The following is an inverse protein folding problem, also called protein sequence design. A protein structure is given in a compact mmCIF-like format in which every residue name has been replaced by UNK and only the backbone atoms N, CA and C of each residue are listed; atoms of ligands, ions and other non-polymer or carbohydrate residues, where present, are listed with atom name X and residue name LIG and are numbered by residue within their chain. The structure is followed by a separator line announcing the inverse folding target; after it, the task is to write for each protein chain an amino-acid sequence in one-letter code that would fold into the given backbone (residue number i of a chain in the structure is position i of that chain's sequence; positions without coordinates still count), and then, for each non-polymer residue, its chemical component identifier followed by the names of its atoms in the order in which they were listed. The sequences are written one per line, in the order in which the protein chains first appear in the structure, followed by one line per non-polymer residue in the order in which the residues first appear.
data_IF_864045401526
#
_entry.id   IF_864045401526
#
_cell.length_a   1.000
_cell.length_b   1.000
_cell.length_c   1.000
_cell.angle_alpha   90.00
_cell.angle_beta   90.00
_cell.angle_gamma   90.00
#
_symmetry.space_group_name_H-M   'P 1'
#
loop_
_entity.id
_entity.type
_entity.pdbx_description
1 polymer ?
#
# COMPACT_ATOMS: atom_id res chain seq x y z
N UNK A 1 2.11 -3.10 -11.73
CA UNK A 1 1.53 -1.76 -11.43
C UNK A 1 3.17 -1.27 -11.64
N UNK A 2 3.34 -0.78 -12.30
CA UNK A 2 4.10 0.33 -12.60
C UNK A 2 4.24 1.83 -12.83
N UNK A 3 3.83 2.43 -11.97
CA UNK A 3 3.69 4.19 -12.70
C UNK A 3 5.03 5.13 -12.72
N UNK A 4 6.21 4.91 -12.34
CA UNK A 4 7.52 5.12 -13.07
C UNK A 4 7.35 5.29 -14.36
N UNK A 5 6.93 4.13 -15.08
CA UNK A 5 6.87 4.03 -16.71
C UNK A 5 6.09 5.33 -17.25
N UNK A 6 4.92 5.93 -16.55
CA UNK A 6 4.16 6.79 -17.57
C UNK A 6 5.39 8.15 -17.37
N UNK A 7 6.33 8.18 -16.99
CA UNK A 7 7.55 9.21 -17.39
C UNK A 7 7.65 9.38 -18.79
N UNK A 8 7.83 8.41 -19.49
CA UNK A 8 7.82 8.73 -21.47
C UNK A 8 6.59 9.58 -21.59
N UNK A 9 5.83 8.89 -21.40
CA UNK A 9 4.12 9.81 -21.81
C UNK A 9 4.10 10.78 -21.25
N UNK A 10 4.23 11.37 -20.09
CA UNK A 10 4.67 12.44 -19.03
C UNK A 10 5.80 13.82 -19.96
N UNK A 11 6.83 12.87 -20.50
CA UNK A 11 7.84 13.66 -21.30
C UNK A 11 7.56 14.27 -22.67
N UNK A 12 6.57 13.19 -23.31
CA UNK A 12 6.25 13.60 -24.45
C UNK A 12 4.92 14.81 -24.29
N UNK A 13 3.98 14.55 -23.31
CA UNK A 13 2.99 15.99 -23.10
C UNK A 13 4.31 17.45 -22.71
N UNK A 14 5.50 17.65 -22.38
CA UNK A 14 6.40 18.09 -21.93
C UNK A 14 6.42 18.34 -20.29
N UNK A 15 5.80 17.60 -19.96
CA UNK A 15 5.94 17.69 -18.25
C UNK A 15 6.71 17.51 -17.45
N UNK A 16 7.02 18.52 -16.61
CA UNK A 16 8.76 18.29 -15.93
C UNK A 16 8.69 18.48 -14.31
N UNK A 17 7.26 18.84 -13.89
CA UNK A 17 6.93 18.72 -12.53
C UNK A 17 6.14 17.57 -12.37
N UNK A 18 6.40 16.62 -11.99
CA UNK A 18 5.64 15.58 -11.73
C UNK A 18 5.52 15.48 -10.25
N UNK A 19 4.09 14.67 -9.73
CA UNK A 19 3.92 13.63 -8.46
C UNK A 19 3.94 12.66 -8.91
N UNK A 20 4.87 11.87 -8.10
CA UNK A 20 4.36 10.02 -8.31
C UNK A 20 3.28 9.64 -6.82
N UNK A 21 2.56 8.43 -7.51
CA UNK A 21 1.63 8.32 -6.65
C UNK A 21 1.79 6.81 -6.93
N UNK A 22 2.24 5.59 -5.74
CA UNK A 22 2.54 4.50 -5.58
C UNK A 22 2.88 3.65 -4.37
N UNK A 23 2.55 2.65 -4.33
CA UNK A 23 3.34 2.12 -2.93
C UNK A 23 4.65 1.96 -3.00
N UNK A 24 4.98 1.46 -1.24
CA UNK A 24 6.39 1.65 -1.17
C UNK A 24 7.63 1.22 -1.97
N UNK A 25 7.63 -0.18 -2.80
CA UNK A 25 8.50 -0.49 -3.37
C UNK A 25 8.35 0.80 -5.18
N UNK A 26 7.20 1.40 -5.10
CA UNK A 26 7.32 2.57 -6.34
C UNK A 26 7.47 3.77 -5.87
N UNK A 27 7.27 4.43 -4.19
CA UNK A 27 7.75 5.69 -3.72
C UNK A 27 9.40 5.77 -3.34
N UNK A 28 9.93 4.34 -2.98
CA UNK A 28 11.56 4.22 -3.15
C UNK A 28 12.24 4.91 -4.31
N UNK A 29 11.58 4.88 -5.47
CA UNK A 29 12.35 5.05 -6.59
C UNK A 29 12.69 6.49 -7.01
N UNK A 30 12.08 7.44 -6.45
CA UNK A 30 12.72 9.01 -6.80
C UNK A 30 13.50 8.95 -6.43
N UNK A 31 13.91 8.49 -4.74
CA UNK A 31 14.38 9.13 -3.35
C UNK A 31 15.93 8.04 -3.75
N UNK A 32 15.85 7.36 -4.27
CA UNK A 32 17.37 6.60 -4.61
C UNK A 32 17.54 6.67 -5.87
N UNK A 33 16.78 7.44 -7.21
CA UNK A 33 17.63 7.81 -8.01
C UNK A 33 17.95 9.32 -7.76
N UNK A 34 17.86 9.99 -6.81
CA UNK A 34 18.83 10.97 -6.63
C UNK A 34 19.62 11.26 -5.66
N UNK A 35 19.73 9.89 -4.85
CA UNK A 35 20.76 9.65 -3.55
C UNK A 35 21.62 8.88 -4.78
N UNK A 36 21.26 8.37 -6.02
CA UNK A 36 22.30 7.58 -6.97
C UNK A 36 22.90 8.16 -8.37
N UNK A 37 22.04 9.51 -8.39
CA UNK A 37 22.74 10.74 -8.40
C UNK A 37 21.61 10.49 -10.45
N UNK A 38 20.89 9.71 -10.43
CA UNK A 38 19.92 9.48 -11.76
C UNK A 38 19.47 10.55 -12.40
N UNK A 39 19.63 12.07 -12.50
CA UNK A 39 18.94 13.17 -12.23
C UNK A 39 18.06 13.00 -13.45
N UNK A 40 18.68 12.94 -14.79
CA UNK A 40 17.82 12.77 -15.62
C UNK A 40 16.33 11.90 -15.95
N UNK A 41 16.11 11.02 -14.97
CA UNK A 41 15.20 10.06 -14.52
C UNK A 41 14.22 10.84 -12.99
N UNK A 42 14.85 11.10 -11.97
CA UNK A 42 14.57 11.61 -10.91
C UNK A 42 14.45 12.89 -10.65
N UNK A 43 14.88 13.99 -11.34
CA UNK A 43 14.35 15.13 -11.40
C UNK A 43 12.98 15.51 -11.64
N UNK A 44 12.21 15.32 -12.26
CA UNK A 44 11.32 15.63 -12.75
C UNK A 44 9.70 15.10 -11.86
N UNK A 45 10.42 14.17 -10.97
CA UNK A 45 9.38 13.78 -9.56
C UNK A 45 10.01 14.47 -8.43
N UNK A 46 8.95 15.93 -8.47
CA UNK A 46 8.91 16.61 -6.91
C UNK A 46 8.06 16.45 -6.18
N UNK A 47 7.13 15.38 -6.02
CA UNK A 47 6.00 15.32 -4.86
C UNK A 47 6.17 13.78 -4.85
N UNK A 48 6.04 12.63 -3.93
CA UNK A 48 5.70 11.52 -4.29
C UNK A 48 4.69 11.60 -3.19
N UNK A 49 3.67 10.79 -3.19
CA UNK A 49 2.65 10.03 -2.57
C UNK A 49 2.47 8.32 -2.79
N UNK A 50 2.88 8.26 -1.06
CA UNK A 50 2.90 6.82 -0.54
C UNK A 50 1.68 6.22 -0.79
N UNK A 51 1.03 4.81 -0.89
CA UNK A 51 0.20 4.06 -0.71
C UNK A 51 0.14 3.29 0.35
N UNK A 52 -0.29 2.86 1.25
CA UNK A 52 0.44 1.75 2.29
C UNK A 52 -0.13 0.76 1.43
N UNK A 53 0.56 -0.46 1.48
CA UNK A 53 0.54 -1.25 0.91
C UNK A 53 1.22 -2.94 1.46
N UNK A 54 0.53 -4.04 2.01
CA UNK A 54 1.04 -5.52 2.47
C UNK A 54 1.24 -5.91 1.00
N UNK A 55 0.49 -5.85 -0.09
CA UNK A 55 0.50 -7.50 -1.18
C UNK A 55 -0.02 -6.69 -2.40
N UNK A 56 0.65 -7.09 -3.31
CA UNK A 56 -0.47 -7.13 -4.54
C UNK A 56 -0.14 -8.22 -5.11
N UNK A 57 -1.30 -8.68 -5.83
CA UNK A 57 -1.42 -9.99 -6.64
C UNK A 57 -1.56 -9.53 -8.35
N UNK A 58 -1.35 -10.89 -8.54
CA UNK A 58 -0.80 -10.89 -10.01
C UNK A 58 -2.64 -11.22 -10.72
N UNK A 59 -2.55 -10.62 -12.28
CA UNK A 59 -4.26 -10.39 -12.43
C UNK A 59 -4.91 -11.95 -13.05
N UNK A 60 -3.63 -12.57 -13.05
CA UNK A 60 -4.26 -14.40 -13.21
C UNK A 60 -5.70 -14.46 -12.15
N UNK A 61 -5.39 -13.94 -10.99
CA UNK A 61 -6.26 -14.02 -10.02
C UNK A 61 -7.54 -13.74 -9.92
N UNK A 62 -8.03 -13.04 -11.04
CA UNK A 62 -9.39 -12.71 -11.83
C UNK A 62 -9.82 -13.72 -12.48
N UNK A 63 -9.21 -14.58 -13.41
CA UNK A 63 -9.58 -15.85 -14.23
C UNK A 63 -8.88 -17.19 -13.14
N UNK A 64 -8.25 -17.08 -12.59
CA UNK A 64 -8.09 -18.44 -12.18
C UNK A 64 -8.66 -19.06 -10.50
N UNK A 65 -8.88 -17.88 -9.96
CA UNK A 65 -9.80 -17.59 -8.45
C UNK A 65 -11.16 -16.90 -8.51
N UNK A 66 -11.09 -16.02 -8.87
CA UNK A 66 -12.18 -15.25 -8.66
C UNK A 66 -13.52 -16.21 -9.74
N UNK A 67 -13.24 -15.74 -11.50
CA UNK A 67 -13.98 -16.73 -12.46
C UNK A 67 -14.10 -17.73 -12.03
N UNK A 68 -13.19 -18.71 -12.07
CA UNK A 68 -12.83 -19.98 -12.34
C UNK A 68 -14.02 -21.03 -10.90
N UNK A 69 -13.40 -20.09 -10.03
CA UNK A 69 -14.24 -20.73 -8.41
C UNK A 69 -15.97 -20.01 -8.00
N UNK A 70 -15.50 -18.75 -7.96
CA UNK A 70 -16.86 -17.86 -7.40
C UNK A 70 -17.64 -17.18 -8.75
N UNK A 71 -17.17 -17.80 -10.10
CA UNK A 71 -18.38 -17.38 -11.35
C UNK A 71 -18.16 -16.11 -11.08
N UNK A 72 -17.18 -15.28 -11.07
CA UNK A 72 -16.83 -13.65 -10.61
C UNK A 72 -15.77 -13.01 -11.45
N UNK A 73 -16.67 -12.52 -12.53
CA UNK A 73 -15.78 -11.95 -13.72
C UNK A 73 -15.74 -10.86 -13.67
N UNK A 74 -14.08 -10.23 -13.93
CA UNK A 74 -13.44 -9.06 -13.76
C UNK A 74 -14.32 -7.99 -14.50
N UNK A 75 -14.95 -7.93 -15.42
CA UNK A 75 -15.65 -7.20 -16.39
C UNK A 75 -16.84 -6.72 -15.27
N UNK A 76 -17.44 -7.20 -14.48
CA UNK A 76 -18.93 -6.93 -13.84
C UNK A 76 -18.28 -6.58 -12.39
N UNK A 77 -16.87 -6.14 -11.97
CA UNK A 77 -16.58 -6.04 -10.82
C UNK A 77 -16.62 -4.13 -11.07
N UNK A 78 -17.35 -3.73 -9.70
CA UNK A 78 -17.29 -2.54 -9.74
C UNK A 78 -16.51 -2.11 -8.69
N UNK A 79 -16.39 -2.59 -7.70
CA UNK A 79 -15.32 -1.78 -6.60
C UNK A 79 -14.78 -3.17 -5.98
N UNK A 80 -13.61 -3.10 -5.51
CA UNK A 80 -12.61 -4.23 -4.80
C UNK A 80 -11.90 -3.65 -3.39
N UNK A 81 -12.12 -4.02 -2.49
CA UNK A 81 -11.54 -3.81 -1.36
C UNK A 81 -10.61 -4.83 -0.89
N UNK A 82 -9.87 -4.69 0.48
CA UNK A 82 -9.02 -5.49 1.23
C UNK A 82 -9.16 -5.18 2.08
N UNK A 83 -9.94 -5.63 3.27
CA UNK A 83 -10.05 -5.42 4.77
C UNK A 83 -10.52 -6.80 5.59
N UNK A 84 -9.71 -7.78 6.11
CA UNK A 84 -9.67 -9.25 6.72
C UNK A 84 -10.11 -10.13 5.52
N UNK A 85 -10.71 -9.55 4.58
CA UNK A 85 -11.50 -10.64 3.28
C UNK A 85 -11.10 -9.61 2.10
N UNK A 86 -10.92 -10.53 0.60
CA UNK A 86 -11.09 -9.78 0.05
C UNK A 86 -12.51 -9.35 -0.66
N UNK A 87 -13.14 -8.18 -0.67
CA UNK A 87 -14.29 -8.02 -0.79
C UNK A 87 -14.43 -7.01 -2.28
N UNK A 88 -15.47 -7.79 -3.15
CA UNK A 88 -15.71 -7.62 -4.48
C UNK A 88 -17.44 -7.29 -4.16
N UNK A 89 -17.68 -5.83 -5.21
CA UNK A 89 -19.11 -5.41 -5.36
C UNK A 89 -19.42 -5.90 -6.88
N UNK A 90 -20.84 -6.17 -7.59
CA UNK A 90 -20.93 -6.73 -8.75
C UNK A 90 -22.05 -5.81 -9.08
N UNK A 91 -21.90 -5.40 -10.58
CA UNK A 91 -22.90 -4.37 -11.17
C UNK A 91 -24.27 -4.47 -10.93
N UNK A 92 -23.90 -6.04 -10.44
CA UNK A 92 -25.82 -6.66 -10.50
C UNK A 92 -26.27 -6.00 -9.31
N UNK A 93 -25.39 -5.54 -8.31
CA UNK A 93 -25.24 -4.94 -6.55
C UNK A 93 -25.11 -6.44 -5.64
N UNK A 94 -24.44 -7.51 -6.15
CA UNK A 94 -23.79 -8.54 -5.07
C UNK A 94 -22.75 -8.24 -5.06
N UNK A 95 -22.41 -8.51 -3.37
CA UNK A 95 -21.57 -8.41 -2.37
C UNK A 95 -20.60 -9.84 -2.58
N UNK A 96 -19.51 -9.78 -2.59
CA UNK A 96 -18.49 -11.58 -2.23
C UNK A 96 -17.43 -10.71 -1.42
N UNK A 97 -17.07 -11.68 -0.11
CA UNK A 97 -16.32 -11.86 0.55
C UNK A 97 -15.23 -13.31 0.64
N UNK A 98 -13.78 -13.07 0.06
CA UNK A 98 -13.20 -13.80 -0.25
C UNK A 98 -11.56 -14.09 0.71
N UNK A 99 -11.79 -15.46 1.40
CA UNK A 99 -10.75 -15.40 1.97
C UNK A 99 -9.44 -15.31 1.89
N UNK A 100 -8.28 -14.22 2.50
CA UNK A 100 -7.26 -13.68 1.89
C UNK A 100 -6.37 -14.79 1.39
N UNK A 101 -6.60 -15.61 2.22
CA UNK A 101 -5.52 -17.10 2.78
C UNK A 101 -5.64 -18.13 1.38
N UNK A 102 -6.68 -17.84 0.39
CA UNK A 102 -7.38 -18.64 -0.66
C UNK A 102 -6.39 -17.44 -2.02
N UNK A 103 -6.44 -16.30 -1.39
CA UNK A 103 -5.67 -15.25 -2.86
C UNK A 103 -4.09 -15.07 -2.71
N UNK A 104 -3.26 -15.84 -1.50
CA UNK A 104 -2.36 -16.06 -1.41
C UNK A 104 -0.95 -16.10 -2.36
N UNK A 105 -1.86 -17.75 -3.47
CA UNK A 105 -1.03 -18.01 -4.66
C UNK A 105 -0.90 -17.25 -5.21
N UNK A 106 -1.55 -15.88 -5.51
CA UNK A 106 -1.24 -15.19 -6.49
C UNK A 106 -0.42 -13.78 -5.56
N UNK A 107 0.25 -14.00 -4.85
CA UNK A 107 0.60 -12.83 -4.46
C UNK A 107 2.09 -12.67 -5.32
N UNK A 108 2.48 -11.89 -5.88
CA UNK A 108 3.66 -10.92 -6.45
C UNK A 108 5.08 -11.61 -5.84
N UNK A 109 5.81 -11.96 -6.35
CA UNK A 109 7.17 -12.78 -6.06
C UNK A 109 7.85 -11.71 -5.36
N UNK A 110 7.71 -10.57 -5.78
CA UNK A 110 8.42 -9.41 -4.82
C UNK A 110 7.72 -8.47 -3.48
N UNK A 111 6.62 -8.92 -3.81
CA UNK A 111 5.86 -8.47 -2.28
C UNK A 111 6.00 -9.46 -1.20
N UNK A 112 6.35 -10.94 -1.51
CA UNK A 112 7.32 -11.75 -0.40
C UNK A 112 8.11 -11.57 0.15
N UNK A 113 9.24 -10.08 -0.25
CA UNK A 113 10.43 -9.88 0.53
C UNK A 113 10.40 -8.26 0.76
N UNK A 114 9.21 -7.53 0.17
CA UNK A 114 8.98 -6.26 0.77
C UNK A 114 9.05 -6.09 2.50
N UNK A 115 9.95 -4.86 2.31
CA UNK A 115 9.96 -5.05 4.16
C UNK A 115 9.06 -3.55 4.21
N UNK A 116 8.19 -2.90 3.40
CA UNK A 116 8.13 -1.38 3.71
C UNK A 116 6.09 -1.58 3.12
N UNK A 117 5.97 -1.48 4.46
CA UNK A 117 3.83 -1.22 4.71
C UNK A 117 3.73 0.03 4.20
N UNK A 118 4.76 0.84 4.97
CA UNK A 118 4.05 2.29 5.40
C UNK A 118 4.52 3.12 4.23
N UNK A 119 5.00 3.05 3.17
CA UNK A 119 5.75 4.08 2.04
C UNK A 119 6.50 4.64 2.77
N UNK A 120 7.45 4.03 3.62
CA UNK A 120 8.35 5.07 4.17
C UNK A 120 9.36 6.25 3.99
N UNK A 121 9.54 5.86 2.12
CA UNK A 121 10.04 6.90 1.36
C UNK A 121 9.26 7.98 0.36
N UNK A 122 8.18 8.27 0.68
CA UNK A 122 7.40 9.14 0.67
C UNK A 122 7.33 10.77 1.39
N UNK A 123 6.55 11.33 0.32
CA UNK A 123 6.97 12.84 1.07
C UNK A 123 5.30 12.78 2.22
N UNK A 124 4.03 12.25 1.58
CA UNK A 124 2.85 11.67 2.21
C UNK A 124 2.85 10.19 1.96
N UNK A 125 2.19 9.57 3.35
CA UNK A 125 1.71 8.44 2.93
C UNK A 125 0.31 7.98 3.43
N UNK A 126 -0.57 7.24 2.71
CA UNK A 126 -1.71 8.07 3.41
C UNK A 126 -2.19 6.01 2.68
N UNK A 127 -3.12 5.68 3.56
CA UNK A 127 -4.16 4.23 3.18
C UNK A 127 -5.39 4.38 4.40
N UNK A 128 -6.27 3.74 3.93
CA UNK A 128 -7.65 3.00 4.42
C UNK A 128 -7.26 2.03 5.45
N UNK A 129 -6.85 2.75 6.79
CA UNK A 129 -6.67 1.40 7.77
C UNK A 129 -7.12 2.19 8.87
N UNK A 130 -8.17 1.42 9.30
CA UNK A 130 -8.93 1.71 10.65
C UNK A 130 -10.23 1.67 10.98
N UNK A 131 -10.85 1.70 12.11
CA UNK A 131 -11.78 1.51 12.32
C UNK A 131 -12.81 2.24 11.39
N UNK A 132 -12.99 3.18 10.97
CA UNK A 132 -13.37 4.49 10.62
C UNK A 132 -13.51 4.37 8.85
N UNK A 133 -14.34 4.03 7.64
CA UNK A 133 -14.22 4.31 6.39
C UNK A 133 -14.11 5.16 6.08
N UNK A 134 -14.36 6.05 6.05
CA UNK A 134 -14.54 7.72 5.81
C UNK A 134 -13.22 7.98 5.83
N UNK A 135 -12.50 8.16 7.30
CA UNK A 135 -11.36 8.54 6.96
C UNK A 135 -9.62 7.57 6.61
N UNK A 136 -8.92 8.41 5.79
CA UNK A 136 -7.87 7.87 5.30
C UNK A 136 -6.46 8.10 6.26
N UNK A 137 -5.89 7.16 6.91
CA UNK A 137 -4.65 7.78 7.61
C UNK A 137 -3.34 7.90 6.82
N UNK A 138 -3.30 9.37 7.25
CA UNK A 138 -1.90 10.30 6.63
C UNK A 138 -0.98 9.94 7.43
N UNK A 139 0.27 9.98 6.90
CA UNK A 139 1.53 9.87 7.65
C UNK A 139 2.64 11.06 6.90
N UNK A 140 2.63 12.18 7.25
CA UNK A 140 3.34 12.71 6.48
C UNK A 140 5.16 13.60 7.32
N UNK A 141 5.80 13.38 6.14
CA UNK A 141 7.36 12.86 6.49
C UNK A 141 8.29 14.10 5.90
N UNK A 142 7.94 14.94 4.97
CA UNK A 142 8.99 15.91 4.77
C UNK A 142 8.20 17.00 4.79
N UNK A 143 9.17 18.29 4.54
CA UNK A 143 8.63 19.61 4.95
C UNK A 143 8.00 20.02 3.71
N UNK A 144 7.91 19.41 2.48
CA UNK A 144 7.10 19.57 1.39
C UNK A 144 5.50 19.19 1.71
N UNK A 145 5.96 17.62 1.87
CA UNK A 145 4.65 16.82 2.51
C UNK A 145 3.69 17.86 3.42
N UNK A 146 4.51 18.57 4.62
CA UNK A 146 4.15 18.97 5.92
C UNK A 146 2.94 20.49 5.22
N UNK A 147 4.00 21.23 4.04
CA UNK A 147 3.46 21.89 3.65
C UNK A 147 2.61 22.01 2.65
N UNK A 148 2.00 21.09 2.40
CA UNK A 148 0.85 20.71 1.20
C UNK A 148 -0.21 20.07 2.34
N UNK A 149 -0.05 19.55 3.00
CA UNK A 149 -1.31 19.02 4.05
C UNK A 149 -1.57 20.35 4.90
N UNK A 150 -0.96 20.71 4.99
CA UNK A 150 -0.95 21.78 6.34
C UNK A 150 -2.13 23.28 5.28
N UNK A 151 -1.74 23.52 4.15
CA UNK A 151 -2.24 23.79 3.41
C UNK A 151 -3.49 23.40 2.55
N UNK A 152 -4.05 22.21 2.29
CA UNK A 152 -5.27 21.34 2.26
C UNK A 152 -5.68 21.69 3.16
N UNK A 153 -5.45 21.70 4.46
CA UNK A 153 -6.70 21.65 5.70
C UNK A 153 -7.00 23.58 5.63
N UNK A 154 -5.84 24.49 5.74
CA UNK A 154 -6.28 25.88 5.39
C UNK A 154 -7.49 26.24 4.51
N UNK A 155 -7.04 25.67 3.36
CA UNK A 155 -8.09 26.14 1.59
C UNK A 155 -9.27 25.06 2.39
N UNK A 156 -9.30 24.29 3.07
CA UNK A 156 -10.79 23.31 3.54
C UNK A 156 -11.20 22.62 2.72
N UNK A 157 -10.05 21.87 1.66
CA UNK A 157 -9.96 20.94 0.87
C UNK A 157 -10.09 19.49 1.84
N UNK A 158 -9.35 19.28 2.92
CA UNK A 158 -9.71 18.48 3.32
C UNK A 158 -10.00 18.52 5.24
N UNK A 159 -10.51 17.74 5.54
CA UNK A 159 -10.66 18.05 7.18
C UNK A 159 -9.23 16.94 7.91
N UNK A 160 -9.08 17.51 8.67
CA UNK A 160 -7.81 16.90 9.69
C UNK A 160 -7.93 16.38 11.52
N UNK A 161 -7.92 15.05 11.92
CA UNK A 161 -7.97 15.09 13.21
C UNK A 161 -7.08 13.93 13.46
N UNK A 162 -6.10 14.28 14.99
CA UNK A 162 -4.84 13.37 15.37
C UNK A 162 -4.97 11.95 14.99
N UNK A 163 -4.26 11.14 13.99
CA UNK A 163 -4.20 9.80 14.00
C UNK A 163 -4.62 9.12 15.38
N UNK A 164 -4.14 9.18 16.23
CA UNK A 164 -3.67 8.54 17.91
C UNK A 164 -5.08 8.68 18.27
N UNK A 165 -6.18 8.97 17.87
CA UNK A 165 -7.70 8.93 18.52
C UNK A 165 -8.28 7.30 17.48
N UNK A 166 -7.39 7.21 16.45
CA UNK A 166 -7.58 6.17 15.92
C UNK A 166 -6.96 4.88 16.36
N UNK A 167 -7.03 4.56 17.28
CA UNK A 167 -5.95 2.92 17.71
C UNK A 167 -6.29 1.88 17.09
N UNK A 168 -6.96 1.30 16.37
CA UNK A 168 -7.73 0.90 15.93
C UNK A 168 -6.39 0.43 14.60
N UNK A 169 -6.32 1.77 13.47
CA UNK A 169 -5.85 2.40 12.35
C UNK A 169 -3.74 2.53 13.12
N UNK A 170 -3.93 2.71 14.36
CA UNK A 170 -2.07 3.26 14.92
C UNK A 170 -1.64 1.30 15.12
N UNK A 171 -2.51 0.50 15.26
CA UNK A 171 -2.28 -0.92 15.96
C UNK A 171 -2.37 -1.02 14.44
N UNK A 172 -3.16 -1.64 13.52
CA UNK A 172 -2.37 -1.89 12.17
C UNK A 172 -1.12 -1.79 11.81
N UNK A 173 -0.82 -0.20 11.90
CA UNK A 173 0.21 0.55 11.10
C UNK A 173 1.30 -0.52 11.80
N UNK A 174 1.23 -0.30 12.71
CA UNK A 174 2.36 -0.78 13.83
C UNK A 174 2.51 -2.13 13.18
N UNK A 175 1.41 -2.96 13.02
CA UNK A 175 1.55 -4.95 12.88
C UNK A 175 1.81 -4.72 11.78
N UNK A 176 1.55 -4.17 10.85
CA UNK A 176 1.37 -4.70 9.12
C UNK A 176 2.68 -4.05 9.23
N UNK A 177 3.14 -3.16 9.43
CA UNK A 177 5.17 -2.69 9.32
C UNK A 177 5.91 -3.66 9.76
N UNK A 178 5.63 -4.08 11.12
CA UNK A 178 6.22 -5.73 11.57
C UNK A 178 6.54 -6.45 10.45
N UNK A 179 5.09 -6.94 10.33
CA UNK A 179 4.59 -8.05 9.35
C UNK A 179 5.46 -7.95 8.61
N UNK A 180 5.21 -7.09 7.51
CA UNK A 180 5.95 -6.41 6.57
C UNK A 180 7.83 -6.42 6.35
N UNK A 181 8.69 -5.99 7.54
CA UNK A 181 10.18 -6.16 7.79
C UNK A 181 10.11 -7.24 7.86
N UNK A 182 9.74 -8.45 8.60
CA UNK A 182 10.14 -9.93 8.91
C UNK A 182 10.19 -10.70 7.39
N UNK A 183 9.49 -10.02 6.17
CA UNK A 183 10.02 -10.47 5.06
C UNK A 183 11.14 -10.48 4.38
N UNK A 184 11.73 -9.53 5.23
CA UNK A 184 12.87 -9.10 4.19
C UNK A 184 14.06 -10.24 4.44
N UNK A 185 14.87 -10.51 3.67
CA UNK A 185 15.25 -11.70 3.36
C UNK A 185 16.57 -11.21 4.57
N UNK A 186 17.47 -12.90 4.99
CA UNK A 186 18.16 -12.57 5.67
C UNK A 186 19.96 -11.85 5.25
N UNK A 187 19.85 -12.60 4.21
CA UNK A 187 20.97 -11.91 3.15
C UNK A 187 21.05 -10.25 2.95
N UNK A 188 20.20 -10.01 3.20
CA UNK A 188 20.06 -8.06 2.53
C UNK A 188 20.33 -7.64 3.78
N UNK A 189 19.98 -6.26 3.10
CA UNK A 189 20.51 -5.43 4.23
C UNK A 189 19.70 -5.56 5.48
N UNK A 190 20.83 -5.65 6.49
CA UNK A 190 20.28 -6.34 7.71
C UNK A 190 19.47 -4.82 8.93
N UNK A 191 19.95 -3.68 8.45
CA UNK A 191 19.34 -2.44 9.07
C UNK A 191 17.65 -2.60 8.90
N UNK A 192 17.20 -3.02 7.85
CA UNK A 192 15.57 -3.20 7.79
C UNK A 192 14.93 -4.10 8.95
N UNK A 193 15.64 -4.60 10.11
CA UNK A 193 14.91 -5.68 10.67
C UNK A 193 15.47 -4.77 12.19
N UNK A 194 15.93 -3.68 12.27
CA UNK A 194 16.33 -3.47 13.58
C UNK A 194 14.93 -2.60 14.09
N UNK A 195 14.60 -2.77 15.17
CA UNK A 195 13.72 -3.01 16.42
C UNK A 195 11.91 -3.57 16.09
N UNK A 196 12.75 -4.56 14.97
CA UNK A 196 11.48 -5.62 14.86
C UNK A 196 11.53 -6.86 15.65
N UNK A 197 10.40 -7.03 16.49
CA UNK A 197 10.30 -7.77 17.75
C UNK A 197 10.52 -9.60 17.38
N UNK A 198 10.86 -10.20 17.69
CA UNK A 198 10.66 -11.37 17.35
C UNK A 198 9.17 -12.34 17.42
N UNK A 199 8.96 -13.16 16.42
CA UNK A 199 7.94 -13.57 15.93
C UNK A 199 7.09 -13.96 17.34
N UNK A 200 6.09 -13.86 17.75
CA UNK A 200 5.48 -14.62 18.72
C UNK A 200 5.01 -15.74 18.53
N UNK A 201 5.32 -17.06 19.72
CA UNK A 201 5.54 -18.22 19.06
C UNK A 201 4.21 -18.70 19.02
N UNK A 202 3.91 -19.75 18.11
CA UNK A 202 2.27 -19.72 17.83
C UNK A 202 1.74 -20.57 19.03
N UNK A 203 1.00 -19.81 19.67
CA UNK A 203 0.65 -21.46 21.00
C UNK A 203 -0.11 -21.94 20.07
N UNK A 204 0.42 -23.29 20.06
CA UNK A 204 -0.30 -24.68 19.60
C UNK A 204 -1.57 -25.00 20.06
N UNK A 205 -2.73 -25.46 18.99
CA UNK A 205 -4.09 -25.55 19.37
C UNK A 205 -4.76 -24.44 19.60
N UNK A 206 -5.48 -24.31 18.71
CA UNK A 206 -7.23 -23.97 19.17
C UNK A 206 -7.30 -23.85 17.51
N UNK A 207 -8.17 -25.32 17.46
CA UNK A 207 -9.23 -25.72 16.39
C UNK A 207 -10.06 -24.42 15.76
N UNK A 208 -10.02 -24.00 14.28
CA UNK A 208 -10.81 -23.11 14.16
C UNK A 208 -11.94 -22.66 14.15
N UNK A 209 -12.38 -21.57 15.72
CA UNK A 209 -13.71 -21.70 15.74
C UNK A 209 -14.36 -21.16 14.13
N UNK A 210 -15.82 -22.24 13.75
CA UNK A 210 -16.58 -22.00 13.29
C UNK A 210 -17.11 -20.40 14.05
N UNK A 211 -17.15 -19.86 12.51
CA UNK A 211 -18.09 -18.45 12.21
C UNK A 211 -17.53 -17.49 10.74
#
# INVERSE_FOLDING_TARGET
CANPLALREAKEQGLTKLALVGMGCQTSSPPVMWDRKAGKVGKPFLFNIGLLCSKTFDDAIFVELFEAKYGLKKQDMVKMNIKGAFQIWMKDGSFHEINLKECHQWTRQGCKSCPDFAAEHADISTGGIGKDNDWTLTIVRTELGEEVINRMIADGVIESRPAQEDEVAMKLLRTLSIVSRRRWPEWAEASVSIGVPPPKKKVDGTEPAAH
#
